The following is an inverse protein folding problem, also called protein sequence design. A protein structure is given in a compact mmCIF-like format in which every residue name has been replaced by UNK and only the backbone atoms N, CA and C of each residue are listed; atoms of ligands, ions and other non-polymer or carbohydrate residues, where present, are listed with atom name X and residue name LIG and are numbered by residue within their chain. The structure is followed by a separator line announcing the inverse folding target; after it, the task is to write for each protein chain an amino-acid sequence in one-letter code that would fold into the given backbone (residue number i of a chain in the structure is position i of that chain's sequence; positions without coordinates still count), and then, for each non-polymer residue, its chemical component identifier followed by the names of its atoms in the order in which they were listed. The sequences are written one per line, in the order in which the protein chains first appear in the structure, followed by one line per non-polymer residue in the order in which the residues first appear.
data_IF_652230870146
#
_entry.id   IF_652230870146
#
_cell.length_a   1.000
_cell.length_b   1.000
_cell.length_c   1.000
_cell.angle_alpha   90.00
_cell.angle_beta   90.00
_cell.angle_gamma   90.00
#
_symmetry.space_group_name_H-M   'P 1'
#
loop_
_entity.id
_entity.type
_entity.pdbx_description
1 polymer ?
#
# COMPACT_ATOMS: atom_id res chain seq x y z
N UNK A 1 18.72 0.18 9.71
CA UNK A 1 18.20 -0.57 8.12
C UNK A 1 16.77 0.84 7.99
N UNK A 2 17.02 1.55 6.89
CA UNK A 2 16.13 2.61 6.60
C UNK A 2 14.80 1.65 6.42
N UNK A 3 13.85 2.28 6.87
CA UNK A 3 12.17 1.67 6.30
C UNK A 3 11.78 2.76 5.09
N UNK A 4 12.00 1.77 3.95
CA UNK A 4 11.67 2.45 2.79
C UNK A 4 10.18 2.68 3.00
N UNK A 5 9.22 3.45 2.58
CA UNK A 5 7.66 3.58 2.35
C UNK A 5 7.35 4.17 1.40
N UNK A 6 6.61 2.89 0.45
CA UNK A 6 6.27 3.34 -0.63
C UNK A 6 4.45 3.53 -0.60
N UNK A 7 4.45 4.33 -1.95
CA UNK A 7 2.85 4.73 -2.31
C UNK A 7 2.39 3.79 -3.26
N UNK A 8 0.51 3.51 -3.34
CA UNK A 8 0.46 2.64 -3.89
C UNK A 8 0.45 3.27 -5.60
N UNK A 9 1.07 3.82 -5.91
CA UNK A 9 1.77 4.68 -7.33
C UNK A 9 2.76 3.89 -7.87
N UNK A 10 4.12 3.69 -6.80
CA UNK A 10 5.22 3.12 -7.31
C UNK A 10 4.49 1.53 -7.02
N UNK A 11 3.83 0.94 -5.71
CA UNK A 11 3.88 -0.62 -6.39
C UNK A 11 3.14 -0.46 -7.90
N UNK A 12 2.36 -0.15 -8.14
CA UNK A 12 1.30 -0.27 -9.32
C UNK A 12 2.50 -0.11 -10.40
N UNK A 13 3.54 0.70 -10.56
CA UNK A 13 4.76 0.69 -11.21
C UNK A 13 5.62 -0.63 -12.10
N UNK A 14 5.76 -0.79 -10.78
CA UNK A 14 6.60 -2.08 -9.71
C UNK A 14 5.54 -3.58 -10.61
N UNK A 15 4.65 -3.67 -10.12
CA UNK A 15 4.02 -4.62 -9.86
C UNK A 15 3.01 -4.79 -11.67
N UNK A 16 3.30 -3.81 -12.49
CA UNK A 16 3.00 -3.70 -14.14
C UNK A 16 1.25 -3.40 -13.94
N UNK A 17 0.75 -3.17 -13.15
CA UNK A 17 -0.74 -2.84 -13.11
C UNK A 17 -1.20 -1.11 -12.77
N UNK A 18 -2.59 -0.85 -12.15
CA UNK A 18 -3.12 0.39 -11.59
C UNK A 18 -2.73 0.49 -10.17
N UNK A 19 -2.81 2.05 -9.80
CA UNK A 19 -3.30 2.34 -8.36
C UNK A 19 -4.60 1.49 -7.78
N UNK A 20 -5.32 1.47 -8.74
CA UNK A 20 -6.79 0.85 -8.08
C UNK A 20 -7.00 -0.39 -7.73
N UNK A 21 -6.47 -1.10 -8.62
CA UNK A 21 -5.90 -2.74 -8.04
C UNK A 21 -5.18 -2.66 -7.23
N UNK A 22 -4.20 -1.90 -7.47
CA UNK A 22 -3.39 -2.04 -5.65
C UNK A 22 -3.98 -2.08 -4.21
N UNK A 23 -4.90 -0.53 -4.39
CA UNK A 23 -6.10 -0.30 -3.29
C UNK A 23 -7.02 -1.65 -3.13
N UNK A 24 -7.55 -1.44 -3.33
CA UNK A 24 -8.68 -2.44 -4.16
C UNK A 24 -8.02 -4.17 -3.41
N UNK A 25 -7.17 -4.32 -3.58
CA UNK A 25 -6.22 -5.39 -3.30
C UNK A 25 -5.92 -5.40 -1.81
N UNK A 26 -5.48 -4.15 -1.46
CA UNK A 26 -5.03 -3.45 0.11
C UNK A 26 -6.68 -3.68 0.97
N UNK A 27 -7.46 -2.98 0.43
CA UNK A 27 -8.59 -2.75 1.14
C UNK A 27 -9.46 -3.80 1.13
N UNK A 28 -9.37 -5.13 0.31
CA UNK A 28 -9.80 -6.31 0.37
C UNK A 28 -9.38 -6.85 1.30
N UNK A 29 -8.05 -7.32 1.75
CA UNK A 29 -7.58 -7.70 2.62
C UNK A 29 -7.27 -6.82 4.21
N UNK A 30 -7.37 -5.90 3.99
CA UNK A 30 -6.78 -4.67 5.26
C UNK A 30 -6.72 -5.64 6.72
N UNK A 31 -7.64 -6.73 6.60
CA UNK A 31 -7.75 -6.73 7.98
C UNK A 31 -6.34 -7.82 8.50
N UNK A 32 -5.21 -7.99 7.24
CA UNK A 32 -4.49 -8.85 7.40
C UNK A 32 -3.19 -7.70 7.76
N UNK A 33 -3.15 -6.32 7.78
CA UNK A 33 -2.31 -5.45 8.05
C UNK A 33 -2.91 -4.67 9.13
N UNK A 34 -1.60 -4.43 9.89
CA UNK A 34 -1.25 -4.12 10.98
C UNK A 34 -1.17 -2.28 10.64
N UNK A 35 -2.17 -1.29 11.32
CA UNK A 35 -1.30 0.30 11.15
C UNK A 35 -0.23 0.64 11.54
N UNK A 36 0.42 0.79 11.09
CA UNK A 36 1.86 1.64 11.59
C UNK A 36 2.59 0.61 12.13
N UNK A 37 2.48 -0.17 10.89
CA UNK A 37 3.55 -1.48 11.40
C UNK A 37 3.76 -2.14 9.85
N UNK A 38 2.86 -2.22 9.04
CA UNK A 38 2.59 -2.70 7.71
C UNK A 38 1.94 -1.80 6.83
N UNK A 39 1.60 -1.12 6.71
CA UNK A 39 1.07 0.66 6.15
C UNK A 39 0.88 1.60 7.38
N UNK A 40 0.62 2.50 6.67
CA UNK A 40 0.39 4.17 7.16
C UNK A 40 -0.86 4.53 6.28
N UNK A 41 -1.91 5.27 7.05
CA UNK A 41 -2.83 5.54 6.44
C UNK A 41 -2.19 7.17 6.82
N UNK A 42 -2.35 8.02 5.24
CA UNK A 42 -2.24 9.61 5.48
C UNK A 42 -3.40 10.19 5.26
N UNK A 43 -3.46 10.60 6.37
CA UNK A 43 -4.75 11.74 6.52
C UNK A 43 -4.64 13.13 6.08
N UNK A 44 -5.14 13.80 4.82
CA UNK A 44 -4.75 15.13 4.68
C UNK A 44 -5.86 15.86 3.72
#
# INVERSE_FOLDING_TARGET
MESTILIPKQLAEDYQTTEGNILNNFNTNMERFIKNKHYYLLEG
#
